data_IF_536417491319
#
_entry.id   IF_536417491319
#
_cell.length_a   1.000
_cell.length_b   1.000
_cell.length_c   1.000
_cell.angle_alpha   90.00
_cell.angle_beta   90.00
_cell.angle_gamma   90.00
#
_symmetry.space_group_name_H-M   'P 1'
#
loop_
_entity.id
_entity.type
_entity.pdbx_description
1 polymer ?
#
# COMPACT_ATOMS: atom_id res chain seq x y z
N UNK A 1 9.26 2.32 -14.24
CA UNK A 1 8.07 2.32 -13.74
C UNK A 1 7.71 1.96 -12.11
N UNK A 2 7.64 0.91 -11.17
CA UNK A 2 8.77 0.68 -10.49
C UNK A 2 9.03 1.69 -9.36
N UNK A 3 9.89 2.25 -9.67
CA UNK A 3 10.87 3.80 -9.00
C UNK A 3 9.60 4.56 -8.76
N UNK A 4 9.46 5.00 -9.65
CA UNK A 4 8.37 6.09 -9.27
C UNK A 4 7.47 5.61 -8.83
N UNK A 5 6.84 4.30 -8.84
CA UNK A 5 5.58 4.18 -7.97
C UNK A 5 6.39 3.97 -6.48
N UNK A 6 7.33 3.16 -6.41
CA UNK A 6 8.21 3.51 -4.97
C UNK A 6 8.31 4.89 -4.13
N UNK A 7 8.76 5.52 -4.83
CA UNK A 7 8.69 7.57 -4.65
C UNK A 7 7.30 8.11 -4.67
N UNK A 8 6.03 7.06 -4.94
CA UNK A 8 4.41 7.58 -4.57
C UNK A 8 4.43 7.49 -3.29
N UNK A 9 4.75 6.66 -2.12
CA UNK A 9 4.94 6.68 -0.80
C UNK A 9 3.96 5.85 -0.38
N UNK A 10 3.53 4.73 -1.31
CA UNK A 10 1.96 3.96 -1.11
C UNK A 10 2.40 2.89 -0.08
N UNK A 11 3.49 2.57 0.06
CA UNK A 11 4.15 1.25 0.78
C UNK A 11 5.00 0.10 -0.53
N UNK A 12 5.63 -0.78 0.30
CA UNK A 12 6.50 -2.01 -0.28
C UNK A 12 6.28 -2.15 -1.56
N UNK A 13 6.34 -2.35 -2.87
CA UNK A 13 5.66 -2.74 -4.34
C UNK A 13 5.20 -4.18 -4.17
N UNK A 14 5.46 -4.82 -3.54
CA UNK A 14 5.23 -6.68 -3.76
C UNK A 14 3.64 -6.39 -2.33
N UNK A 15 3.85 -5.54 -1.72
CA UNK A 15 3.15 -5.92 -0.65
C UNK A 15 1.71 -4.67 -0.71
N UNK A 16 2.14 -3.36 -1.87
CA UNK A 16 0.99 -3.02 -2.40
C UNK A 16 0.13 -4.24 -3.27
N UNK A 17 1.21 -4.55 -4.32
CA UNK A 17 0.55 -5.48 -5.94
C UNK A 17 -0.37 -6.45 -4.81
N UNK A 18 -0.18 -7.03 -3.73
CA UNK A 18 -0.89 -8.22 -2.65
C UNK A 18 -1.91 -7.72 -2.17
N UNK A 19 -1.83 -6.38 -1.71
CA UNK A 19 -3.06 -5.93 -0.78
C UNK A 19 -3.87 -5.29 -2.17
N UNK A 20 -3.77 -4.59 -3.45
CA UNK A 20 -4.75 -5.01 -4.69
C UNK A 20 -5.39 -5.70 -5.70
N UNK A 21 -4.52 -6.87 -5.33
CA UNK A 21 -5.02 -8.33 -5.78
C UNK A 21 -6.08 -8.88 -5.16
N UNK A 22 -5.86 -8.61 -3.31
CA UNK A 22 -6.66 -9.03 -2.22
C UNK A 22 -7.91 -8.06 -2.76
N UNK A 23 -7.84 -6.99 -2.45
CA UNK A 23 -9.33 -6.06 -2.79
C UNK A 23 -9.82 -6.34 -4.18
N UNK A 24 -9.25 -6.48 -5.24
CA UNK A 24 -10.37 -6.52 -5.92
C UNK A 24 -10.88 -8.39 -5.98
N UNK A 25 -10.32 -8.65 -5.80
CA UNK A 25 -10.70 -10.40 -5.72
C UNK A 25 -11.55 -10.52 -4.52
N UNK A 26 -12.25 -9.58 -3.58
CA UNK A 26 -13.16 -9.45 -2.09
C UNK A 26 -13.78 -8.21 -2.02
N UNK A 27 -13.79 -7.33 -3.57
CA UNK A 27 -13.75 -6.02 -3.21
C UNK A 27 -15.50 -5.83 -2.19
N UNK A 28 -15.38 -5.10 -0.79
CA UNK A 28 -16.96 -4.51 -0.53
C UNK A 28 -17.30 -6.16 -0.12
N UNK A 29 -16.78 -6.80 -0.09
CA UNK A 29 -16.96 -7.86 1.04
C UNK A 29 -15.90 -8.85 1.33
N UNK A 30 -15.95 -9.56 2.62
CA UNK A 30 -15.67 -9.94 3.79
C UNK A 30 -13.60 -10.51 3.23
N UNK A 31 -12.72 -9.97 3.40
CA UNK A 31 -11.55 -9.90 3.35
C UNK A 31 -10.79 -9.07 2.91
N UNK A 32 -11.93 -7.94 1.62
CA UNK A 32 -11.09 -6.96 1.65
C UNK A 32 -10.24 -6.09 2.70
N UNK A 33 -9.12 -6.03 2.36
CA UNK A 33 -7.85 -5.26 2.94
C UNK A 33 -8.63 -3.83 3.58
N UNK A 34 -9.43 -3.02 2.87
CA UNK A 34 -9.42 -1.75 2.56
C UNK A 34 -11.12 -1.53 2.84
N UNK A 35 -11.84 -1.95 3.07
CA UNK A 35 -13.57 -2.02 2.90
C UNK A 35 -13.63 -1.72 3.64
N UNK A 36 -14.79 -0.14 3.21
CA UNK A 36 -15.17 0.54 4.05
C UNK A 36 -16.35 0.31 4.77
N UNK A 37 -16.90 -1.14 4.55
CA UNK A 37 -17.92 -1.79 5.31
C UNK A 37 -17.14 -2.97 6.12
N UNK A 38 -15.91 -2.41 6.67
CA UNK A 38 -15.18 -3.46 7.89
C UNK A 38 -16.44 -3.60 8.90
N UNK A 39 -16.53 -2.26 9.31
CA UNK A 39 -17.12 -2.40 10.76
C UNK A 39 -19.23 -2.44 10.90
N UNK A 40 -19.52 -2.64 9.66
CA UNK A 40 -20.58 -2.69 9.55
C UNK A 40 -21.62 -1.76 8.74
N UNK A 41 -23.03 -1.71 9.10
CA UNK A 41 -23.89 -0.73 7.51
C UNK A 41 -24.23 0.43 8.19
N UNK A 42 -24.45 0.69 9.55
CA UNK A 42 -24.94 2.13 10.45
C UNK A 42 -23.71 2.80 10.02
N UNK A 43 -24.61 4.30 10.30
CA UNK A 43 -23.36 5.24 10.01
C UNK A 43 -22.44 5.64 10.86
N UNK A 44 -22.39 5.36 12.22
CA UNK A 44 -21.10 5.29 12.88
C UNK A 44 -20.15 4.72 12.64
N UNK A 45 -20.83 3.48 11.95
CA UNK A 45 -19.74 2.43 11.62
C UNK A 45 -19.31 2.69 10.19
N UNK A 46 -19.85 3.51 9.38
CA UNK A 46 -19.00 3.62 8.22
C UNK A 46 -18.12 4.81 8.26
N UNK A 47 -18.75 5.80 8.75
CA UNK A 47 -17.75 7.11 8.96
C UNK A 47 -16.42 5.94 9.81
N UNK A 48 -16.06 5.31 10.46
CA UNK A 48 -14.92 4.62 11.07
C UNK A 48 -14.25 4.04 9.87
N UNK A 49 -15.51 2.97 9.48
CA UNK A 49 -14.99 2.53 7.88
C UNK A 49 -13.96 3.44 6.83
N UNK A 50 -14.64 4.74 6.40
CA UNK A 50 -14.50 5.56 5.49
C UNK A 50 -12.67 5.74 5.94
N UNK A 51 -12.54 5.96 7.56
CA UNK A 51 -11.27 6.28 8.06
C UNK A 51 -10.35 4.94 7.66
N UNK A 52 -10.98 4.09 8.12
CA UNK A 52 -10.21 2.66 7.73
C UNK A 52 -9.49 2.42 6.38
N UNK A 53 -10.88 2.82 5.76
CA UNK A 53 -9.95 2.94 3.99
C UNK A 53 -9.12 3.66 3.51
N UNK A 54 -9.47 4.78 4.01
CA UNK A 54 -8.37 5.75 3.09
C UNK A 54 -7.54 5.74 3.78
N UNK A 55 -6.88 5.43 4.99
CA UNK A 55 -5.55 5.68 5.58
C UNK A 55 -5.63 4.31 6.55
N UNK A 56 -6.00 4.17 7.60
CA UNK A 56 -5.56 3.36 8.97
C UNK A 56 -5.33 1.81 8.48
N UNK A 57 -6.07 1.15 7.17
CA UNK A 57 -5.52 -0.07 6.94
C UNK A 57 -4.32 -0.05 6.44
N UNK A 58 -3.67 0.87 6.26
CA UNK A 58 -1.95 1.14 5.66
C UNK A 58 -0.79 0.36 7.10
N UNK A 59 -1.68 0.81 8.25
CA UNK A 59 -1.03 0.35 9.34
C UNK A 59 -1.58 -1.02 10.05
N UNK A 60 -2.17 -1.50 9.42
CA UNK A 60 -2.74 -2.72 9.88
C UNK A 60 -1.17 -4.20 9.82
N UNK A 61 -1.39 -4.68 11.24
CA UNK A 61 -0.22 -5.52 11.43
C UNK A 61 -0.49 -7.20 10.95
N UNK A 62 -2.28 -7.14 10.65
CA UNK A 62 -2.17 -8.32 9.83
C UNK A 62 -2.15 -7.93 8.23
N UNK A 63 -0.62 -8.34 7.44
CA UNK A 63 -0.49 -8.09 6.29
C UNK A 63 -1.29 -9.06 5.23
N UNK A 64 -1.52 -8.80 3.91
CA UNK A 64 -1.70 -9.95 3.06
C UNK A 64 -0.70 -10.76 2.31
N UNK A 65 -0.96 -11.76 2.38
CA UNK A 65 0.28 -13.13 2.61
C UNK A 65 0.60 -12.42 0.79
N UNK A 66 1.91 -12.09 0.64
CA UNK A 66 2.60 -11.79 -0.44
C UNK A 66 2.54 -12.95 -1.26
N UNK A 67 2.93 -13.94 -1.03
CA UNK A 67 2.55 -15.34 -1.40
C UNK A 67 2.09 -15.89 -1.77
N UNK A 68 0.80 -15.46 -1.35
CA UNK A 68 -0.70 -16.30 -1.96
C UNK A 68 -1.05 -14.94 -3.08
N UNK A 69 -0.85 -13.54 -2.89
CA UNK A 69 -1.76 -12.81 -3.79
C UNK A 69 -0.30 -11.94 -4.80
N UNK A 70 1.16 -12.32 -4.59
CA UNK A 70 1.98 -11.62 -5.78
C UNK A 70 3.07 -12.48 -5.43
N UNK A 71 2.83 -13.60 -6.04
CA UNK A 71 3.86 -14.76 -5.72
C UNK A 71 5.04 -14.68 -7.24
N UNK A 72 4.10 -14.21 -7.87
CA UNK A 72 5.40 -13.75 -9.71
C UNK A 72 6.67 -12.72 -9.32
N UNK A 73 5.89 -11.65 -8.64
CA UNK A 73 6.75 -10.45 -7.84
C UNK A 73 7.85 -10.78 -6.84
N UNK A 74 7.35 -11.66 -6.53
CA UNK A 74 8.11 -11.99 -5.48
C UNK A 74 9.57 -13.04 -6.01
N UNK A 75 9.46 -14.00 -7.35
CA UNK A 75 10.16 -14.82 -7.62
C UNK A 75 10.73 -13.49 -8.72
N UNK A 76 10.04 -12.06 -9.31
CA UNK A 76 11.23 -11.16 -9.86
C UNK A 76 12.38 -10.33 -8.72
N UNK A 77 13.62 -10.98 -8.83
CA UNK A 77 14.62 -10.36 -8.45
C UNK A 77 14.59 -9.13 -8.23
N UNK A 78 14.32 -8.53 -9.40
CA UNK A 78 14.54 -6.75 -10.09
C UNK A 78 13.52 -5.87 -9.07
N UNK A 79 12.05 -6.36 -8.90
CA UNK A 79 11.01 -5.97 -8.20
C UNK A 79 11.26 -6.68 -6.71
N UNK A 80 11.88 -7.26 -6.24
CA UNK A 80 11.83 -8.00 -5.16
C UNK A 80 12.76 -7.05 -4.86
N UNK A 81 14.19 -6.33 -5.81
CA UNK A 81 15.31 -5.63 -5.02
C UNK A 81 14.75 -4.35 -4.94
N UNK A 82 13.98 -3.91 -5.47
CA UNK A 82 13.14 -2.41 -5.64
C UNK A 82 12.19 -2.13 -4.23
N UNK A 83 11.23 -3.44 -3.94
CA UNK A 83 10.58 -3.43 -3.17
C UNK A 83 10.93 -2.96 -1.58
N UNK A 84 12.44 -3.73 -1.51
CA UNK A 84 13.12 -3.92 -0.09
C UNK A 84 13.50 -2.19 0.03
N UNK A 85 13.98 -1.47 -0.89
CA UNK A 85 14.56 -0.18 -0.51
C UNK A 85 13.02 0.82 -0.89
N UNK A 86 12.28 0.37 -0.33
CA UNK A 86 10.66 1.29 -0.70
C UNK A 86 11.65 2.57 0.44
N UNK A 87 11.88 2.46 1.85
CA UNK A 87 12.53 3.20 2.54
C UNK A 87 13.23 4.08 1.83
N UNK A 88 14.11 3.95 1.43
CA UNK A 88 15.20 4.65 0.68
C UNK A 88 14.85 5.41 -0.44
N UNK A 89 13.72 5.14 -1.27
CA UNK A 89 12.72 5.79 -2.21
C UNK A 89 12.18 6.86 -1.17
N UNK A 90 11.49 6.55 -0.44
CA UNK A 90 10.74 7.21 0.44
C UNK A 90 11.54 8.78 0.97
N UNK A 91 12.67 7.98 1.43
CA UNK A 91 13.15 9.58 2.33
C UNK A 91 14.02 10.14 0.69
N UNK A 92 14.24 9.52 -0.41
CA UNK A 92 14.73 10.40 -1.18
C UNK A 92 13.62 11.30 -1.53
N UNK A 93 12.06 10.73 -2.34
CA UNK A 93 11.15 11.44 -2.39
C UNK A 93 10.60 12.46 -1.88
N UNK A 94 10.94 12.87 -0.37
CA UNK A 94 10.47 13.72 0.38
C UNK A 94 11.91 14.64 0.55
N UNK A 95 13.00 13.93 0.40
CA UNK A 95 14.39 14.95 0.44
C UNK A 95 14.46 16.08 -0.98
N UNK A 96 14.18 15.29 -1.86
CA UNK A 96 14.76 16.47 -3.10
C UNK A 96 13.61 17.43 -3.14
N UNK A 97 12.49 17.01 -2.78
CA UNK A 97 11.99 18.97 -3.13
C UNK A 97 12.30 20.14 -2.24
N UNK A 98 13.03 19.87 -0.84
CA UNK A 98 13.27 21.03 0.01
C UNK A 98 14.68 21.15 -0.50
N UNK A 99 15.26 20.20 -0.93
CA UNK A 99 16.54 20.30 -1.20
C UNK A 99 16.92 21.26 -2.47
N UNK A 100 15.87 21.15 -3.58
CA UNK A 100 15.81 21.65 -5.28
C UNK A 100 15.16 23.25 -4.73
N UNK A 101 13.88 22.82 -3.97
CA UNK A 101 13.52 24.42 -3.12
C UNK A 101 14.42 25.54 -2.54
N UNK A 102 15.22 24.85 -1.92
CA UNK A 102 16.73 25.65 -1.00
C UNK A 102 17.33 26.21 -2.24
N UNK A 103 17.62 25.38 -2.88
CA UNK A 103 18.77 25.91 -4.27
C UNK A 103 18.64 26.70 -4.97
N UNK A 104 17.56 27.08 -5.42
CA UNK A 104 17.06 28.11 -6.71
C UNK A 104 16.72 29.35 -5.41
#
# INVERSE_FOLDING_TARGET
>A
LAVMGSLAVEGPLVRWVADHRKHHKFSDAEGDPHSPWRFGETLPALMKGLWWAHIAWMFDEEQTPQQKYAPDLIKDPAIRGISRHFLSFTIVSLAIPPLVGGLV
#
